data_IF_729863207075
#
_entry.id   IF_729863207075
#
_cell.length_a   1.000
_cell.length_b   1.000
_cell.length_c   1.000
_cell.angle_alpha   90.00
_cell.angle_beta   90.00
_cell.angle_gamma   90.00
#
_symmetry.space_group_name_H-M   'P 1'
#
loop_
_entity.id
_entity.type
_entity.pdbx_description
1 polymer ?
#
# COMPACT_ATOMS: atom_id res chain seq x y z
N UNK A 1 -12.86 4.18 13.01
CA UNK A 1 -11.86 5.14 12.74
C UNK A 1 -11.40 3.84 11.42
N UNK A 2 -11.01 4.51 10.15
CA UNK A 2 -10.85 3.59 9.50
C UNK A 2 -9.59 3.32 9.36
N UNK A 3 -8.57 2.19 10.25
CA UNK A 3 -7.73 2.26 10.59
C UNK A 3 -6.34 1.82 8.85
N UNK A 4 -6.83 2.27 7.68
CA UNK A 4 -6.12 2.38 6.62
C UNK A 4 -6.40 3.63 5.93
N UNK A 5 -6.80 4.85 6.73
CA UNK A 5 -7.23 6.14 6.00
C UNK A 5 -5.67 6.92 6.19
N UNK A 6 -4.82 6.87 6.41
CA UNK A 6 -3.18 7.17 6.37
C UNK A 6 -2.65 6.84 5.70
N UNK A 7 -2.50 5.26 5.74
CA UNK A 7 -1.99 4.72 4.49
C UNK A 7 -2.61 4.84 2.84
N UNK A 8 -3.91 4.78 2.79
CA UNK A 8 -4.34 5.48 1.89
C UNK A 8 -4.41 6.61 1.23
N UNK A 9 -4.50 7.88 2.29
CA UNK A 9 -3.53 9.05 2.06
C UNK A 9 -2.12 9.13 0.81
N UNK A 10 -1.54 8.48 1.64
CA UNK A 10 0.42 8.10 1.62
C UNK A 10 0.30 7.46 0.16
N UNK A 11 -0.61 6.31 -0.26
CA UNK A 11 -0.18 5.84 -1.60
C UNK A 11 -1.27 6.51 -2.28
N UNK A 12 -2.23 7.54 -2.46
CA UNK A 12 -2.62 8.62 -3.30
C UNK A 12 -1.88 9.42 -3.47
N UNK A 13 -1.10 10.19 -2.53
CA UNK A 13 -0.02 11.06 -2.95
C UNK A 13 1.19 10.50 -3.63
N UNK A 14 1.95 9.29 -3.64
CA UNK A 14 2.98 9.15 -4.26
C UNK A 14 2.59 8.28 -5.49
N UNK A 15 0.76 7.58 -5.54
CA UNK A 15 0.62 6.54 -6.72
C UNK A 15 0.51 7.55 -7.90
N UNK A 16 0.96 7.39 -9.14
CA UNK A 16 1.32 8.22 -10.80
C UNK A 16 0.36 7.32 -11.37
N UNK A 17 0.00 8.10 -12.50
CA UNK A 17 0.20 7.01 -14.10
C UNK A 17 1.17 6.30 -14.12
N UNK A 18 2.05 6.30 -14.32
CA UNK A 18 3.75 5.37 -14.03
C UNK A 18 3.54 4.87 -12.77
N UNK A 19 4.05 3.34 -13.49
CA UNK A 19 4.03 2.09 -12.75
C UNK A 19 5.19 2.02 -12.01
N UNK A 20 4.70 1.81 -10.37
CA UNK A 20 5.42 2.35 -9.21
C UNK A 20 5.94 0.83 -8.81
N UNK A 21 7.22 0.38 -8.25
CA UNK A 21 7.68 -1.02 -7.91
C UNK A 21 6.53 -1.01 -6.19
N UNK A 22 6.85 -2.12 -5.76
CA UNK A 22 6.32 -2.62 -4.03
C UNK A 22 7.12 -2.30 -3.38
N UNK A 23 8.74 -2.02 -3.54
CA UNK A 23 10.28 -2.15 -2.95
C UNK A 23 9.82 -0.36 -2.48
N UNK A 24 9.44 0.66 -4.14
CA UNK A 24 9.29 1.79 -4.14
C UNK A 24 8.55 2.82 -3.18
N UNK A 25 6.75 1.89 -3.21
CA UNK A 25 5.80 1.94 -2.15
C UNK A 25 6.59 1.81 -0.96
N UNK A 26 7.09 0.35 -0.40
CA UNK A 26 7.05 0.18 0.94
C UNK A 26 8.41 1.24 1.32
N UNK A 27 7.93 2.29 1.97
CA UNK A 27 9.32 3.20 2.44
C UNK A 27 8.77 3.90 2.84
N UNK A 28 9.70 5.26 3.96
CA UNK A 28 8.98 6.34 4.44
C UNK A 28 7.52 5.85 5.25
N UNK A 29 6.71 6.99 5.10
CA UNK A 29 5.84 6.97 5.77
C UNK A 29 5.03 5.58 5.60
N UNK A 30 4.88 5.22 4.27
CA UNK A 30 4.12 4.28 4.03
C UNK A 30 4.24 3.01 4.72
N UNK A 31 5.63 2.77 4.84
CA UNK A 31 6.64 1.45 5.73
C UNK A 31 5.69 1.70 6.82
N UNK A 32 6.15 3.02 8.16
CA UNK A 32 5.51 3.57 9.07
C UNK A 32 4.24 3.09 9.30
N UNK A 33 3.37 3.63 8.51
CA UNK A 33 2.17 3.17 8.75
C UNK A 33 2.14 1.65 9.07
N UNK A 34 2.45 0.86 7.48
CA UNK A 34 2.33 -0.46 7.81
C UNK A 34 2.71 -1.10 9.12
N UNK A 35 3.75 -0.74 9.44
CA UNK A 35 5.22 -1.21 10.86
C UNK A 35 3.10 -0.68 12.18
N UNK A 36 3.06 0.41 12.08
CA UNK A 36 1.78 0.65 13.44
C UNK A 36 0.56 -0.14 13.20
N UNK A 37 -0.03 -0.52 12.08
CA UNK A 37 -1.09 -1.48 11.85
C UNK A 37 -0.76 -3.06 12.17
N UNK A 38 0.61 -2.75 11.48
CA UNK A 38 0.65 -5.07 11.80
C UNK A 38 1.38 -4.99 13.66
N UNK A 39 1.88 -4.08 14.05
CA UNK A 39 1.81 -4.20 15.71
C UNK A 39 0.38 -4.64 16.50
N UNK A 40 -0.41 -4.45 15.80
CA UNK A 40 -2.02 -4.87 16.04
C UNK A 40 -2.31 -6.24 15.69
N UNK A 41 -1.35 -6.65 15.17
CA UNK A 41 -1.74 -8.48 14.54
C UNK A 41 -1.17 -9.62 15.62
N UNK A 42 -1.21 -10.64 15.76
CA UNK A 42 -0.66 -11.64 15.77
C UNK A 42 0.60 -12.56 15.41
N UNK A 43 0.48 -11.53 14.23
CA UNK A 43 2.04 -12.19 13.24
C UNK A 43 2.13 -10.70 12.59
N UNK A 44 2.77 -9.95 13.38
CA UNK A 44 3.21 -8.28 12.30
C UNK A 44 4.28 -8.69 11.00
N UNK A 45 3.08 -8.57 10.27
CA UNK A 45 4.04 -8.77 8.68
C UNK A 45 3.88 -7.39 8.24
N UNK A 46 4.61 -6.49 8.49
CA UNK A 46 4.07 -5.14 7.36
C UNK A 46 3.85 -5.42 6.27
N UNK A 47 4.76 -5.96 5.14
CA UNK A 47 5.35 -6.02 3.99
C UNK A 47 3.58 -6.26 3.38
N UNK A 48 2.87 -7.21 4.31
CA UNK A 48 1.55 -8.21 4.10
C UNK A 48 0.32 -7.01 4.18
N UNK A 49 0.71 -6.30 4.83
CA UNK A 49 -0.34 -4.84 5.47
C UNK A 49 -0.49 -4.12 4.04
N UNK A 50 0.93 -3.35 3.42
CA UNK A 50 0.66 -2.65 1.89
C UNK A 50 -0.14 -3.69 0.71
N UNK A 51 1.01 -5.25 0.98
CA UNK A 51 0.61 -6.06 -0.51
C UNK A 51 -1.37 -6.29 -0.05
N UNK A 52 -1.77 -6.16 0.70
CA UNK A 52 -3.22 -6.69 0.77
C UNK A 52 -4.06 -5.77 0.40
N UNK A 53 -3.73 -4.16 1.16
CA UNK A 53 -4.09 -2.70 0.52
C UNK A 53 -4.42 -2.65 -0.88
N UNK A 54 -2.98 -2.55 -1.34
CA UNK A 54 -3.01 -2.55 -3.02
C UNK A 54 -3.59 -3.63 -3.85
N UNK A 55 -3.93 -4.97 -3.30
CA UNK A 55 -4.63 -5.62 -3.64
C UNK A 55 -6.89 -5.36 -3.70
N UNK A 56 -6.91 -4.89 -2.54
CA UNK A 56 -8.10 -4.43 -1.84
C UNK A 56 -8.67 -2.94 -2.96
N UNK A 57 -7.53 -1.82 -3.28
CA UNK A 57 -7.62 -0.65 -4.00
C UNK A 57 -8.02 -0.82 -5.49
N UNK A 58 -6.71 -2.24 -6.03
CA UNK A 58 -7.19 -2.39 -7.17
C UNK A 58 -8.34 -3.55 -7.74
N UNK A 59 -9.24 -4.34 -6.45
CA UNK A 59 -10.42 -4.76 -6.76
C UNK A 59 -11.51 -3.72 -6.88
N UNK A 60 -11.45 -2.38 -5.71
CA UNK A 60 -12.23 -1.38 -5.86
C UNK A 60 -12.13 -0.28 -7.41
N UNK A 61 -11.00 -0.91 -8.11
CA UNK A 61 -10.98 -0.11 -9.43
C UNK A 61 -10.24 1.31 -9.06
N UNK A 62 -9.58 1.25 -8.04
CA UNK A 62 -9.16 2.75 -7.54
C UNK A 62 -7.66 2.97 -8.07
N UNK A 63 -6.89 1.66 -8.07
CA UNK A 63 -5.58 2.26 -8.86
C UNK A 63 -5.68 0.18 -9.56
N UNK A 64 -4.52 0.62 -10.44
CA UNK A 64 -4.07 -0.90 -11.36
C UNK A 64 -2.70 -1.16 -11.34
N UNK A 65 -2.55 -2.67 -11.36
CA UNK A 65 -1.35 -3.13 -11.33
C UNK A 65 -0.69 -3.64 -12.81
N UNK A 66 0.68 -3.28 -12.96
CA UNK A 66 1.36 -3.52 -14.42
C UNK A 66 2.03 -5.16 -14.20
N UNK A 67 1.59 -6.27 -14.69
CA UNK A 67 2.86 -7.26 -14.49
C UNK A 67 4.17 -6.67 -14.79
N UNK A 68 5.26 -6.79 -13.77
CA UNK A 68 6.65 -7.10 -14.04
C UNK A 68 6.98 -5.26 -13.95
N UNK A 69 6.27 -4.88 -13.71
CA UNK A 69 6.43 -2.81 -13.37
C UNK A 69 5.95 -2.71 -12.28
N UNK A 70 4.85 -2.67 -11.48
CA UNK A 70 4.85 -2.27 -10.61
C UNK A 70 2.86 -1.93 -10.44
N UNK A 71 2.20 -1.23 -9.76
CA UNK A 71 1.48 -0.54 -9.41
C UNK A 71 1.45 1.10 -9.89
N UNK A 72 -0.08 1.58 -10.39
CA UNK A 72 -0.48 2.92 -10.59
C UNK A 72 -1.64 3.57 -10.44
N UNK A 73 -1.98 4.67 -10.84
CA UNK A 73 -3.24 5.11 -10.37
C UNK A 73 -3.80 5.14 -12.07
#
# INVERSE_FOLDING_TARGET
>A
MDKYLALDRALNEILTPVPTPFSTLFAGEIKAECHRIAAGESNPQPSHILDRRLLALCKAGQINYTTGKGWLK
#
